data_IF_150910444991
#
_entry.id   IF_150910444991
#
_cell.length_a   1.000
_cell.length_b   1.000
_cell.length_c   1.000
_cell.angle_alpha   90.00
_cell.angle_beta   90.00
_cell.angle_gamma   90.00
#
_symmetry.space_group_name_H-M   'P 1'
#
loop_
_entity.id
_entity.type
_entity.pdbx_description
1 polymer ?
#
# COMPACT_ATOMS: atom_id res chain seq x y z
N UNK A 1 -12.75 -38.02 -19.53
CA UNK A 1 -11.11 -37.49 -19.53
C UNK A 1 -11.23 -37.06 -17.41
N UNK A 2 -10.96 -37.64 -17.03
CA UNK A 2 -11.17 -36.79 -15.53
C UNK A 2 -9.45 -36.49 -15.04
N UNK A 3 -9.39 -35.36 -14.87
CA UNK A 3 -7.51 -34.30 -14.76
C UNK A 3 -7.71 -34.79 -13.14
N UNK A 4 -6.32 -35.53 -13.17
CA UNK A 4 -5.65 -36.01 -11.92
C UNK A 4 -5.02 -34.61 -11.15
N UNK A 5 -5.73 -34.17 -10.20
CA UNK A 5 -5.09 -32.83 -9.49
C UNK A 5 -4.10 -34.01 -8.09
N UNK A 6 -2.79 -34.08 -8.10
CA UNK A 6 -2.00 -34.61 -7.14
C UNK A 6 -1.27 -33.44 -6.18
N UNK A 7 -1.74 -33.51 -5.52
CA UNK A 7 -1.07 -32.63 -4.05
C UNK A 7 0.52 -33.14 -3.59
N UNK A 8 1.16 -32.43 -4.29
CA UNK A 8 2.63 -33.00 -3.71
C UNK A 8 3.20 -32.28 -2.13
N UNK A 9 3.01 -33.07 -1.07
CA UNK A 9 3.30 -32.52 0.23
C UNK A 9 5.03 -33.00 0.39
N UNK A 10 5.76 -31.80 0.04
CA UNK A 10 7.14 -32.15 0.55
C UNK A 10 7.63 -31.97 2.78
N UNK A 11 7.71 -32.61 3.31
CA UNK A 11 8.52 -32.65 4.56
C UNK A 11 9.74 -32.62 4.50
N UNK A 12 10.22 -31.32 4.55
CA UNK A 12 12.03 -31.10 5.00
C UNK A 12 12.37 -31.22 6.26
N UNK A 13 12.73 -32.47 6.76
CA UNK A 13 13.94 -32.63 8.06
C UNK A 13 14.93 -31.86 7.87
N UNK A 14 15.53 -30.63 9.01
CA UNK A 14 17.15 -30.25 8.80
C UNK A 14 17.59 -30.91 9.99
N UNK A 15 18.78 -31.55 9.63
CA UNK A 15 19.65 -32.41 10.86
C UNK A 15 20.91 -30.97 10.54
N UNK A 16 21.35 -31.16 11.75
CA UNK A 16 22.81 -30.12 12.24
C UNK A 16 23.87 -30.85 12.14
N UNK A 17 25.40 -31.11 11.74
CA UNK A 17 26.16 -31.35 11.64
C UNK A 17 26.98 -30.85 12.63
N UNK A 18 27.84 -30.93 13.62
CA UNK A 18 29.10 -30.13 14.36
C UNK A 18 29.85 -28.91 12.98
N UNK A 19 30.02 -29.13 11.96
CA UNK A 19 31.14 -28.34 11.01
C UNK A 19 30.04 -27.42 10.16
N UNK A 20 28.95 -27.26 10.91
CA UNK A 20 27.94 -25.70 10.31
C UNK A 20 27.32 -26.01 8.74
N UNK A 21 28.03 -27.29 8.22
CA UNK A 21 27.40 -27.27 6.72
C UNK A 21 25.22 -27.88 7.05
N UNK A 22 24.40 -27.67 6.35
CA UNK A 22 23.58 -28.11 6.47
C UNK A 22 22.85 -29.20 5.27
N UNK A 23 22.85 -30.20 5.37
CA UNK A 23 22.37 -30.56 4.18
C UNK A 23 20.74 -30.87 4.17
N UNK A 24 20.82 -30.83 2.82
CA UNK A 24 18.69 -31.32 3.01
C UNK A 24 18.90 -32.43 2.24
N UNK A 25 18.30 -33.89 3.21
CA UNK A 25 18.23 -35.04 2.71
C UNK A 25 16.46 -34.97 1.81
N UNK A 26 16.43 -35.19 0.90
CA UNK A 26 15.30 -34.99 -0.35
C UNK A 26 15.08 -36.54 -0.31
N UNK A 27 15.30 -37.66 0.73
CA UNK A 27 15.05 -39.32 0.00
C UNK A 27 13.64 -39.56 0.53
N UNK A 28 12.83 -39.03 0.78
CA UNK A 28 10.94 -39.99 1.27
C UNK A 28 10.09 -38.77 0.62
N UNK A 29 9.56 -39.76 -0.44
CA UNK A 29 8.49 -38.85 -1.15
C UNK A 29 7.33 -40.02 -0.56
N UNK A 30 6.23 -39.75 0.07
CA UNK A 30 5.18 -40.34 0.73
C UNK A 30 4.14 -40.02 -0.11
N UNK A 31 3.84 -40.51 -0.96
CA UNK A 31 2.08 -40.80 -1.95
C UNK A 31 1.25 -41.52 -0.54
N UNK A 32 0.26 -40.66 -0.38
CA UNK A 32 -1.32 -41.56 0.25
C UNK A 32 -2.02 -41.56 -0.29
N UNK A 33 -2.64 -42.90 -0.71
CA UNK A 33 -3.99 -43.04 -1.39
C UNK A 33 -5.15 -42.61 -0.26
N UNK A 34 -6.09 -41.54 -1.46
CA UNK A 34 -7.17 -41.53 -0.44
C UNK A 34 -8.08 -42.20 -0.69
N UNK A 35 -8.30 -43.41 -1.71
CA UNK A 35 -9.64 -44.48 -1.52
C UNK A 35 -8.71 -45.75 -1.59
N UNK A 36 -10.07 -46.65 -1.65
CA UNK A 36 -9.48 -48.11 -1.55
C UNK A 36 -9.08 -48.56 -3.01
N UNK A 37 -9.29 -47.83 -3.77
CA UNK A 37 -9.34 -48.20 -5.69
C UNK A 37 -8.02 -47.80 -6.09
N UNK A 38 -7.46 -46.60 -5.69
CA UNK A 38 -5.78 -46.53 -5.56
C UNK A 38 -5.09 -47.03 -4.67
N UNK A 39 -5.34 -47.92 -4.02
CA UNK A 39 -4.39 -49.08 -2.94
C UNK A 39 -4.64 -50.19 -4.24
N UNK A 40 -5.78 -50.41 -4.70
CA UNK A 40 -5.74 -51.41 -5.69
C UNK A 40 -4.78 -51.59 -7.15
N UNK A 41 -4.83 -50.15 -7.68
CA UNK A 41 -3.80 -50.36 -8.71
C UNK A 41 -2.29 -49.85 -8.21
N UNK A 42 -1.56 -49.85 -6.96
CA UNK A 42 -0.20 -49.25 -7.13
C UNK A 42 0.15 -50.67 -6.90
N UNK A 43 -0.88 -52.14 -6.50
CA UNK A 43 -0.25 -53.66 -6.34
C UNK A 43 0.31 -54.15 -7.29
N UNK A 44 -0.30 -53.61 -8.48
CA UNK A 44 0.40 -54.42 -10.28
C UNK A 44 0.52 -53.86 -11.12
N UNK A 45 1.85 -52.29 -10.21
CA UNK A 45 3.11 -51.98 -10.74
C UNK A 45 4.02 -52.16 -10.52
N UNK A 46 4.49 -53.75 -9.78
CA UNK A 46 6.19 -53.79 -9.63
C UNK A 46 6.95 -54.31 -10.47
N UNK A 47 7.55 -53.23 -11.63
CA UNK A 47 8.19 -53.35 -12.50
C UNK A 47 8.31 -52.38 -13.25
N UNK A 48 9.34 -51.11 -12.80
CA UNK A 48 9.75 -50.17 -13.83
C UNK A 48 10.77 -49.40 -12.87
N UNK A 49 12.12 -49.94 -12.88
CA UNK A 49 13.49 -49.39 -12.12
C UNK A 49 13.50 -49.08 -14.12
N UNK A 50 13.58 -47.78 -14.02
CA UNK A 50 14.61 -46.65 -14.64
C UNK A 50 15.53 -45.72 -14.40
N UNK A 51 16.76 -45.95 -14.47
CA UNK A 51 17.84 -45.09 -14.16
C UNK A 51 17.37 -43.79 -14.59
N UNK A 52 17.49 -43.12 -13.03
CA UNK A 52 17.26 -41.83 -13.11
C UNK A 52 18.88 -41.01 -12.69
N UNK A 53 19.65 -41.01 -13.78
CA UNK A 53 21.02 -39.82 -13.02
C UNK A 53 20.95 -38.47 -12.72
N UNK A 54 21.94 -38.90 -11.51
CA UNK A 54 21.87 -37.82 -10.60
C UNK A 54 22.80 -37.32 -11.23
N UNK A 55 22.08 -36.03 -11.55
CA UNK A 55 22.55 -34.63 -11.56
C UNK A 55 23.23 -33.51 -10.31
N UNK A 56 24.65 -33.80 -9.81
CA UNK A 56 24.49 -32.90 -9.17
C UNK A 56 24.75 -31.30 -9.43
N UNK A 57 23.97 -30.97 -9.23
CA UNK A 57 24.31 -29.32 -9.22
C UNK A 57 24.94 -28.96 -7.93
N UNK A 58 26.44 -28.57 -8.14
CA UNK A 58 26.69 -28.31 -6.99
C UNK A 58 26.85 -26.34 -7.20
N UNK A 59 25.93 -26.37 -6.51
CA UNK A 59 25.71 -24.59 -6.48
C UNK A 59 26.68 -23.87 -5.23
N UNK A 60 27.87 -23.58 -5.92
CA UNK A 60 28.90 -22.67 -5.14
C UNK A 60 28.30 -21.76 -4.49
N UNK A 61 27.93 -21.45 -2.88
CA UNK A 61 27.74 -20.44 -2.86
C UNK A 61 28.51 -19.44 -2.18
N UNK A 62 29.19 -18.38 -3.48
CA UNK A 62 30.24 -17.50 -3.25
C UNK A 62 30.21 -16.88 -1.85
N UNK A 63 30.68 -17.21 -1.07
CA UNK A 63 30.93 -16.62 0.49
C UNK A 63 31.39 -15.05 0.23
N UNK A 64 32.15 -14.60 -0.97
CA UNK A 64 32.90 -13.65 -0.89
C UNK A 64 32.01 -12.01 -1.40
N UNK A 65 30.53 -12.68 -1.43
CA UNK A 65 29.85 -11.76 -2.39
C UNK A 65 28.84 -10.51 -0.92
N UNK A 66 29.20 -10.89 0.23
CA UNK A 66 28.61 -10.50 1.53
C UNK A 66 29.45 -9.03 1.98
N UNK A 67 30.78 -8.74 1.34
CA UNK A 67 31.51 -7.56 2.00
C UNK A 67 31.25 -6.48 1.69
N UNK A 68 29.94 -6.33 0.68
CA UNK A 68 29.78 -5.00 0.03
C UNK A 68 28.39 -4.31 1.00
N UNK A 69 28.93 -3.29 0.96
CA UNK A 69 27.96 -2.11 1.64
C UNK A 69 26.16 -2.68 1.55
N UNK A 70 26.01 -3.48 2.08
CA UNK A 70 24.20 -4.07 1.94
C UNK A 70 23.58 -2.58 2.51
N UNK A 71 23.38 -1.09 1.48
CA UNK A 71 22.11 -0.22 1.96
C UNK A 71 21.20 -1.83 2.14
N UNK A 72 20.43 -1.85 3.27
CA UNK A 72 18.81 -2.82 3.18
C UNK A 72 18.06 -2.20 2.18
N UNK A 73 18.18 -2.56 1.17
CA UNK A 73 16.74 -2.37 0.05
C UNK A 73 15.74 -1.67 0.57
N UNK A 74 14.46 -1.47 0.28
CA UNK A 74 13.48 -0.96 0.75
C UNK A 74 12.59 -2.02 0.40
N UNK A 75 11.95 -3.04 1.05
CA UNK A 75 11.18 -3.64 1.06
C UNK A 75 9.93 -3.71 0.00
N UNK A 76 9.55 -4.61 -0.82
CA UNK A 76 8.63 -3.98 -1.98
C UNK A 76 7.16 -5.32 -1.53
N UNK A 77 5.84 -4.45 -2.00
CA UNK A 77 5.02 -5.41 -1.79
C UNK A 77 3.79 -4.70 -3.27
N UNK A 78 3.14 -6.14 -3.65
CA UNK A 78 2.04 -5.91 -4.55
C UNK A 78 0.92 -5.17 -4.60
N UNK A 79 0.81 -4.04 -5.48
CA UNK A 79 -0.72 -3.80 -4.86
C UNK A 79 -1.57 -3.89 -5.62
N UNK A 80 -2.36 -4.91 -4.42
CA UNK A 80 -3.73 -5.84 -5.02
C UNK A 80 -3.63 -6.53 -6.26
N UNK A 81 -4.60 -6.31 -6.46
CA UNK A 81 -4.98 -7.54 -7.86
C UNK A 81 -3.99 -6.71 -9.02
N UNK A 82 -3.38 -5.83 -9.09
CA UNK A 82 -2.94 -4.53 -10.24
C UNK A 82 -1.71 -5.34 -10.74
N UNK A 83 -1.12 -6.05 -10.29
CA UNK A 83 0.41 -7.03 -10.20
C UNK A 83 1.63 -5.95 -10.02
N UNK A 84 1.61 -4.42 -10.04
CA UNK A 84 2.27 -3.36 -9.60
C UNK A 84 2.98 -3.93 -8.31
N UNK A 85 4.77 -3.41 -8.46
CA UNK A 85 5.53 -3.72 -7.30
C UNK A 85 6.08 -2.18 -6.66
N UNK A 86 5.61 -1.64 -5.35
CA UNK A 86 5.15 -0.71 -5.10
C UNK A 86 6.07 -1.02 -3.43
N UNK A 87 7.25 -0.02 -2.75
CA UNK A 87 7.79 0.02 -1.73
C UNK A 87 7.06 0.55 -0.67
N UNK A 88 7.03 -0.55 0.57
CA UNK A 88 6.34 -0.64 1.77
C UNK A 88 6.23 0.74 2.38
N UNK A 89 6.40 1.64 2.07
CA UNK A 89 6.65 3.02 2.54
C UNK A 89 6.10 4.26 1.27
N UNK A 90 5.44 5.04 0.91
CA UNK A 90 5.35 5.96 0.13
C UNK A 90 5.58 8.03 0.33
N UNK A 91 6.11 8.69 0.06
CA UNK A 91 6.32 10.06 0.16
C UNK A 91 5.07 10.91 0.07
N UNK A 92 4.43 11.08 1.24
CA UNK A 92 2.91 12.23 0.74
C UNK A 92 3.20 13.74 0.46
N UNK A 93 2.73 13.78 -0.55
CA UNK A 93 3.06 15.29 -1.34
C UNK A 93 2.60 16.41 -0.70
N UNK A 94 1.61 16.12 0.33
CA UNK A 94 1.08 17.42 1.35
C UNK A 94 2.03 18.17 1.80
N UNK A 95 3.14 17.65 2.53
CA UNK A 95 3.82 17.72 3.74
C UNK A 95 5.38 18.74 2.50
N UNK A 96 5.18 17.99 1.42
CA UNK A 96 6.42 18.74 0.25
C UNK A 96 6.08 20.14 -0.12
N UNK A 97 4.82 20.87 -0.18
CA UNK A 97 4.54 22.57 0.06
C UNK A 97 4.14 22.90 1.42
N UNK A 98 4.50 22.71 2.14
CA UNK A 98 3.79 22.94 4.01
C UNK A 98 4.74 25.03 3.88
N UNK A 99 4.46 25.51 4.50
CA UNK A 99 5.16 26.21 5.16
C UNK A 99 6.67 26.30 5.29
N UNK A 100 7.79 26.80 5.27
CA UNK A 100 9.04 26.41 5.80
C UNK A 100 9.88 25.44 4.97
N UNK A 101 8.58 24.60 4.04
CA UNK A 101 9.86 23.80 3.20
C UNK A 101 9.76 24.71 1.58
N UNK A 102 10.99 24.92 1.27
CA UNK A 102 11.85 25.50 0.45
C UNK A 102 11.38 24.47 -1.10
N UNK A 103 11.40 24.84 -2.42
CA UNK A 103 11.29 24.28 -3.72
C UNK A 103 12.54 23.41 -3.70
N UNK A 104 13.38 23.69 -3.44
CA UNK A 104 15.19 22.61 -3.76
C UNK A 104 14.99 21.83 -2.97
N UNK A 105 14.21 21.74 -1.44
CA UNK A 105 14.06 20.97 -0.46
C UNK A 105 13.50 19.69 -0.98
N UNK A 106 12.04 19.97 -1.48
CA UNK A 106 10.92 19.24 -1.87
C UNK A 106 11.38 18.15 -3.01
N UNK A 107 12.17 19.00 -3.65
CA UNK A 107 12.61 18.04 -5.03
C UNK A 107 13.82 17.25 -4.60
N UNK A 108 14.72 17.40 -3.34
CA UNK A 108 15.51 16.82 -3.01
C UNK A 108 15.32 15.60 -2.05
N UNK A 109 13.95 16.15 -1.36
CA UNK A 109 13.26 14.84 -0.49
C UNK A 109 12.79 13.87 -1.69
N UNK A 110 12.23 14.34 -2.85
CA UNK A 110 11.50 13.27 -3.49
C UNK A 110 12.67 12.75 -4.60
N UNK A 111 13.19 13.26 -4.93
CA UNK A 111 14.48 12.55 -5.81
C UNK A 111 15.66 11.59 -5.16
N UNK A 112 15.60 11.54 -3.42
CA UNK A 112 16.53 11.12 -2.63
C UNK A 112 15.64 9.76 -2.19
N UNK A 113 14.73 10.54 -2.17
CA UNK A 113 13.46 8.80 -2.44
C UNK A 113 13.93 8.02 -3.25
N UNK A 114 13.21 8.64 -4.59
CA UNK A 114 12.92 7.89 -5.25
C UNK A 114 14.83 7.10 -5.59
N UNK A 115 16.09 7.38 -5.91
CA UNK A 115 17.33 6.96 -5.48
C UNK A 115 17.29 6.16 -4.26
N UNK A 116 16.64 6.14 -3.23
CA UNK A 116 16.84 5.07 -2.03
C UNK A 116 16.10 3.94 -2.51
N UNK A 117 14.65 3.72 -3.33
CA UNK A 117 13.91 2.80 -3.35
C UNK A 117 12.61 3.00 -3.36
N UNK A 118 12.69 4.25 -2.82
CA UNK A 118 10.66 4.27 -2.57
C UNK A 118 10.36 5.20 -4.02
N UNK A 119 9.35 4.04 -4.78
CA UNK A 119 8.74 4.40 -5.74
C UNK A 119 6.94 4.81 -5.61
N UNK A 120 6.76 5.32 -4.29
CA UNK A 120 5.20 5.38 -4.45
C UNK A 120 5.09 6.92 -4.18
N UNK A 121 4.52 7.40 -4.50
CA UNK A 121 4.33 8.99 -4.38
C UNK A 121 3.32 9.73 -4.72
N UNK A 122 2.49 9.83 -3.60
CA UNK A 122 1.35 10.49 -3.32
C UNK A 122 1.27 11.36 -3.03
N UNK A 123 0.17 11.97 -4.26
CA UNK A 123 -0.15 13.93 -4.07
C UNK A 123 -1.87 13.92 -3.79
N UNK A 124 -1.84 15.43 -4.56
CA UNK A 124 -3.69 15.54 -4.12
C UNK A 124 -3.97 16.93 -5.29
N UNK A 125 -5.34 17.17 -6.01
CA UNK A 125 -5.04 18.34 -6.90
C UNK A 125 -5.20 19.57 -6.29
N UNK A 126 -6.03 19.39 -4.61
CA UNK A 126 -5.90 20.56 -3.36
C UNK A 126 -4.60 20.97 -2.86
N UNK A 127 -3.70 20.00 -2.44
CA UNK A 127 -2.80 20.11 -1.28
C UNK A 127 -2.30 21.33 -1.79
N UNK A 128 -2.47 22.37 -0.67
CA UNK A 128 -1.35 23.42 -1.22
C UNK A 128 -1.77 24.56 -2.29
N UNK A 129 -2.91 24.66 -2.30
CA UNK A 129 -3.77 25.11 -3.83
C UNK A 129 -2.69 24.63 -4.99
N UNK A 130 -2.46 23.03 -4.85
CA UNK A 130 -2.10 22.52 -6.32
C UNK A 130 -0.52 22.93 -6.76
N UNK A 131 0.45 23.71 -5.47
CA UNK A 131 2.20 24.20 -5.37
C UNK A 131 2.32 22.73 -4.88
N UNK A 132 2.01 21.48 -4.42
CA UNK A 132 2.49 20.47 -4.25
C UNK A 132 2.83 19.52 -5.08
N UNK A 133 1.38 19.43 -6.31
CA UNK A 133 1.64 19.06 -7.52
C UNK A 133 2.86 19.30 -8.59
N UNK A 134 2.50 21.16 -8.66
CA UNK A 134 3.70 21.74 -9.25
C UNK A 134 5.47 21.35 -8.56
N UNK A 135 5.75 21.54 -7.25
CA UNK A 135 6.91 20.75 -7.03
C UNK A 135 6.83 19.25 -7.40
N UNK A 136 5.94 18.63 -7.24
CA UNK A 136 6.53 17.40 -7.10
C UNK A 136 6.64 16.93 -8.76
N UNK A 137 6.03 17.39 -9.97
CA UNK A 137 6.60 17.74 -11.12
C UNK A 137 7.44 18.16 -11.75
N UNK A 138 7.86 19.25 -10.88
CA UNK A 138 9.60 19.72 -11.36
C UNK A 138 10.38 18.33 -10.91
N UNK A 139 10.59 17.51 -9.31
CA UNK A 139 11.09 16.43 -8.83
C UNK A 139 11.16 15.26 -9.82
N UNK A 140 9.90 15.20 -10.70
CA UNK A 140 9.93 14.39 -11.19
C UNK A 140 10.71 14.19 -12.98
N UNK A 141 11.93 15.42 -13.48
CA UNK A 141 12.10 15.91 -14.59
C UNK A 141 13.27 14.55 -14.26
N UNK A 142 13.68 14.96 -15.73
CA UNK A 142 15.53 14.77 -15.70
C UNK A 142 15.29 12.62 -15.64
N UNK A 143 14.08 12.17 -16.55
CA UNK A 143 14.20 10.54 -15.78
C UNK A 143 13.56 10.11 -14.71
N UNK A 144 13.26 11.28 -13.92
CA UNK A 144 13.03 10.33 -12.35
C UNK A 144 11.38 10.34 -12.55
N UNK A 145 10.78 10.58 -13.26
CA UNK A 145 9.01 10.31 -13.44
C UNK A 145 9.01 8.39 -14.15
N UNK A 146 9.79 8.01 -14.68
CA UNK A 146 9.93 6.66 -14.96
C UNK A 146 10.44 5.81 -14.13
N UNK A 147 11.04 6.49 -12.36
CA UNK A 147 10.93 5.47 -11.22
C UNK A 147 9.68 5.52 -10.46
N UNK A 148 9.02 6.51 -10.70
CA UNK A 148 7.88 6.78 -9.87
C UNK A 148 6.46 5.82 -10.16
N UNK A 149 5.59 5.51 -9.52
CA UNK A 149 4.46 5.30 -9.51
C UNK A 149 3.72 6.41 -8.96
N UNK A 150 3.36 7.60 -9.40
CA UNK A 150 2.73 8.29 -9.01
C UNK A 150 1.22 8.21 -9.51
N UNK A 151 0.94 8.91 -7.88
CA UNK A 151 -0.26 8.80 -7.79
C UNK A 151 -1.16 10.32 -7.28
N UNK A 152 -2.65 10.81 -8.14
CA UNK A 152 -3.05 12.17 -6.76
C UNK A 152 -4.50 11.51 -7.06
N UNK A 153 -4.90 12.64 -6.69
CA UNK A 153 -6.50 12.88 -6.69
C UNK A 153 -7.35 13.76 -7.04
N UNK A 154 -8.72 13.50 -6.91
CA UNK A 154 -9.35 14.97 -7.24
C UNK A 154 -10.92 14.86 -6.50
N UNK A 155 -10.86 16.11 -6.17
CA UNK A 155 -12.08 16.63 -5.51
C UNK A 155 -13.09 16.27 -5.84
N UNK A 156 -13.56 16.59 -7.12
CA UNK A 156 -14.58 16.68 -8.50
C UNK A 156 -15.95 15.48 -8.21
N UNK A 157 -17.29 16.02 -8.23
CA UNK A 157 -17.70 14.55 -7.38
C UNK A 157 -19.25 14.31 -9.04
N UNK A 158 -18.96 15.71 -10.07
CA UNK A 158 -19.50 15.56 -11.21
C UNK A 158 -18.17 15.72 -12.58
N UNK A 159 -18.90 15.41 -13.61
CA UNK A 159 -17.93 14.87 -14.53
C UNK A 159 -17.39 16.28 -15.27
N UNK A 160 -17.95 17.67 -15.65
CA UNK A 160 -17.17 18.50 -15.46
C UNK A 160 -16.16 18.85 -15.30
N UNK A 161 -16.29 18.65 -13.28
CA UNK A 161 -15.10 19.51 -12.24
C UNK A 161 -14.27 18.48 -12.40
N UNK A 162 -14.63 17.09 -12.37
CA UNK A 162 -13.31 15.61 -12.44
C UNK A 162 -12.79 15.86 -13.72
N UNK A 163 -12.89 16.44 -14.52
CA UNK A 163 -12.09 16.22 -15.97
C UNK A 163 -11.39 17.42 -15.73
N UNK A 164 -11.75 18.59 -15.19
CA UNK A 164 -10.77 20.08 -14.84
C UNK A 164 -9.70 19.45 -14.38
N UNK A 165 -10.04 19.15 -13.22
CA UNK A 165 -8.84 18.80 -12.15
C UNK A 165 -8.15 17.89 -12.64
N UNK A 166 -8.51 16.79 -12.79
CA UNK A 166 -7.65 15.81 -13.99
C UNK A 166 -6.43 16.71 -14.69
N UNK A 167 -7.11 17.66 -15.77
CA UNK A 167 -6.22 18.02 -16.98
C UNK A 167 -5.58 19.16 -15.40
N UNK A 168 -5.81 19.56 -14.72
CA UNK A 168 -4.96 21.06 -14.08
C UNK A 168 -3.82 19.85 -13.33
N UNK A 169 -4.57 18.82 -13.12
CA UNK A 169 -3.03 17.84 -12.20
C UNK A 169 -1.90 17.40 -12.88
N UNK A 170 -2.03 16.74 -14.27
CA UNK A 170 -1.46 16.29 -15.31
C UNK A 170 -0.53 17.55 -15.51
N UNK A 171 -1.68 18.92 -15.85
CA UNK A 171 -0.21 19.95 -15.96
C UNK A 171 0.78 20.32 -15.09
N UNK A 172 0.25 20.15 -13.81
CA UNK A 172 0.84 20.87 -12.59
C UNK A 172 2.38 19.63 -12.31
N UNK A 173 2.17 18.22 -12.67
CA UNK A 173 2.64 17.21 -12.62
C UNK A 173 3.45 16.69 -13.72
N UNK A 174 3.57 17.67 -14.72
CA UNK A 174 3.88 17.60 -15.93
C UNK A 174 4.40 16.33 -16.74
N UNK A 175 3.53 15.95 -16.57
CA UNK A 175 3.23 14.36 -17.38
C UNK A 175 1.71 14.54 -18.15
N UNK A 176 2.10 13.12 -19.12
CA UNK A 176 0.96 12.98 -19.41
C UNK A 176 0.26 11.98 -18.96
N UNK A 177 0.77 11.05 -18.41
CA UNK A 177 -0.53 10.06 -16.78
C UNK A 177 -0.31 10.18 -15.95
N UNK A 178 -1.19 10.01 -14.74
CA UNK A 178 -0.79 8.98 -13.25
C UNK A 178 -0.75 7.56 -13.41
N UNK A 179 -0.17 7.09 -12.61
CA UNK A 179 -0.37 5.30 -12.48
C UNK A 179 -1.87 5.09 -11.42
N UNK A 180 -1.94 5.86 -10.44
CA UNK A 180 -3.28 5.82 -9.95
C UNK A 180 -4.22 7.47 -9.70
N UNK A 181 -5.37 6.84 -10.30
CA UNK A 181 -6.18 8.40 -9.60
C UNK A 181 -6.89 8.29 -8.82
N UNK A 182 -7.47 8.76 -7.37
CA UNK A 182 -8.15 8.49 -6.43
C UNK A 182 -9.50 9.81 -6.30
N UNK A 183 -10.60 9.36 -6.22
CA UNK A 183 -11.43 10.05 -5.60
C UNK A 183 -11.07 10.41 -4.27
N UNK A 184 -10.75 11.83 -3.89
CA UNK A 184 -10.86 12.22 -2.41
C UNK A 184 -11.61 12.67 -1.65
N UNK A 185 -11.30 12.69 -0.16
CA UNK A 185 -12.15 12.66 0.86
C UNK A 185 -13.56 12.35 0.62
N UNK A 186 -13.50 11.50 0.07
CA UNK A 186 -15.09 10.56 0.19
C UNK A 186 -15.02 10.33 1.56
N UNK A 187 -15.89 12.06 2.24
CA UNK A 187 -16.33 11.26 3.79
C UNK A 187 -17.55 11.65 4.21
N UNK A 188 -18.49 12.13 2.84
CA UNK A 188 -20.15 12.18 3.06
C UNK A 188 -21.19 11.17 2.60
N UNK A 189 -21.92 10.98 3.62
CA UNK A 189 -22.90 9.81 3.13
C UNK A 189 -23.22 10.11 1.74
N UNK A 190 -23.27 11.40 0.82
CA UNK A 190 -23.69 11.51 -0.46
C UNK A 190 -22.56 11.14 -1.25
N UNK A 191 -21.44 11.18 -1.07
CA UNK A 191 -20.75 11.22 -2.18
C UNK A 191 -20.32 9.87 -2.84
N UNK A 192 -20.65 8.54 -2.27
CA UNK A 192 -20.83 7.82 -3.58
C UNK A 192 -21.71 7.35 -4.41
N UNK A 193 -23.04 8.07 -3.83
CA UNK A 193 -24.38 8.14 -5.16
C UNK A 193 -23.54 9.36 -6.30
N UNK A 194 -23.15 10.70 -5.61
CA UNK A 194 -22.61 11.75 -6.66
C UNK A 194 -21.55 11.08 -7.68
N UNK A 195 -20.46 10.21 -7.35
CA UNK A 195 -19.33 9.94 -8.28
C UNK A 195 -19.77 9.22 -8.98
N UNK A 196 -20.91 7.79 -8.62
CA UNK A 196 -21.76 6.90 -9.38
C UNK A 196 -22.40 7.11 -10.24
N UNK A 197 -23.40 9.04 -9.98
CA UNK A 197 -24.58 9.40 -10.84
C UNK A 197 -24.13 9.33 -12.53
N UNK A 198 -25.17 9.18 -13.29
CA UNK A 198 -25.15 10.09 -14.20
C UNK A 198 -24.72 11.54 -14.45
N UNK A 199 -23.63 11.81 -15.32
CA UNK A 199 -23.06 13.08 -15.37
C UNK A 199 -22.26 13.03 -14.20
N UNK A 200 -21.62 11.85 -13.13
CA UNK A 200 -20.85 11.97 -12.13
C UNK A 200 -19.24 12.09 -12.17
N UNK A 201 -18.52 11.90 -11.37
CA UNK A 201 -17.51 11.95 -11.39
C UNK A 201 -16.39 10.42 -12.47
N UNK A 202 -17.43 9.32 -11.71
CA UNK A 202 -16.72 8.33 -12.21
C UNK A 202 -16.83 8.23 -14.00
N UNK A 203 -17.55 8.83 -14.53
CA UNK A 203 -17.85 8.89 -15.96
C UNK A 203 -16.24 9.60 -16.70
N UNK A 204 -15.69 10.60 -15.90
CA UNK A 204 -14.42 11.54 -16.39
C UNK A 204 -13.33 11.17 -16.21
N UNK A 205 -13.39 9.95 -15.15
CA UNK A 205 -12.35 9.02 -14.53
C UNK A 205 -12.04 7.68 -15.15
N UNK A 206 -13.21 7.47 -16.12
CA UNK A 206 -13.07 6.29 -17.14
C UNK A 206 -13.12 6.52 -18.17
N UNK A 207 -13.19 7.99 -18.53
CA UNK A 207 -12.43 8.86 -20.17
C UNK A 207 -10.81 9.05 -20.05
N UNK A 208 -10.85 9.40 -19.05
CA UNK A 208 -9.27 9.80 -18.78
C UNK A 208 -8.19 8.03 -18.82
N UNK A 209 -9.24 6.99 -18.11
CA UNK A 209 -8.28 5.78 -18.57
C UNK A 209 -8.58 5.10 -19.55
N UNK A 210 -9.78 5.49 -20.16
CA UNK A 210 -9.36 4.84 -22.01
C UNK A 210 -8.30 5.87 -22.77
N UNK A 211 -8.61 7.13 -22.46
CA UNK A 211 -7.86 8.18 -22.73
C UNK A 211 -6.07 7.95 -22.53
N UNK A 212 -5.78 6.62 -21.55
CA UNK A 212 -4.43 6.55 -21.63
C UNK A 212 -3.92 7.50 -20.03
N UNK A 213 -4.33 8.37 -19.64
CA UNK A 213 -4.26 9.52 -19.12
C UNK A 213 -3.79 8.76 -17.15
N UNK A 214 -4.46 8.02 -17.13
CA UNK A 214 -4.79 6.92 -15.63
C UNK A 214 -4.87 5.63 -16.04
N UNK A 215 -3.90 5.19 -15.24
CA UNK A 215 -3.79 3.73 -15.39
C UNK A 215 -4.66 2.65 -14.39
N UNK A 216 -4.77 3.20 -13.37
CA UNK A 216 -5.36 2.17 -11.84
C UNK A 216 -6.41 3.63 -11.53
N UNK A 217 -7.44 2.99 -10.42
CA UNK A 217 -8.79 4.08 -9.85
C UNK A 217 -8.70 3.56 -8.68
N UNK A 218 -8.75 4.45 -7.70
CA UNK A 218 -9.18 4.10 -6.33
C UNK A 218 -10.00 5.51 -5.36
N UNK A 219 -9.70 5.24 -4.81
CA UNK A 219 -10.73 6.38 -3.51
C UNK A 219 -10.01 6.53 -2.08
N UNK A 220 -10.19 7.69 -1.31
CA UNK A 220 -9.72 7.96 -0.25
C UNK A 220 -10.26 8.60 0.82
N UNK A 221 -10.75 8.72 1.71
CA UNK A 221 -11.18 9.21 2.82
C UNK A 221 -10.94 9.06 4.35
N UNK A 222 -11.38 9.94 5.25
CA UNK A 222 -10.45 9.78 6.69
C UNK A 222 -11.44 9.97 7.84
N UNK A 223 -13.05 10.22 7.45
CA UNK A 223 -13.82 10.34 8.23
C UNK A 223 -14.54 9.64 9.04
N UNK A 224 -15.18 8.08 7.96
CA UNK A 224 -15.93 7.13 8.73
C UNK A 224 -15.05 6.06 8.21
N UNK A 225 -15.04 4.89 8.46
CA UNK A 225 -15.09 3.14 7.79
C UNK A 225 -16.43 3.04 7.03
N UNK A 226 -17.95 3.63 7.85
CA UNK A 226 -19.09 3.03 7.34
C UNK A 226 -19.41 4.03 5.42
N UNK A 227 -18.63 5.25 5.72
CA UNK A 227 -18.65 5.90 4.27
C UNK A 227 -17.57 4.66 3.19
N UNK A 228 -16.97 4.60 3.55
CA UNK A 228 -15.50 3.70 2.63
C UNK A 228 -16.77 2.15 2.44
N UNK A 229 -17.06 1.78 3.12
CA UNK A 229 -17.99 0.18 3.02
C UNK A 229 -19.56 0.43 1.94
N UNK A 230 -19.83 2.31 2.30
CA UNK A 230 -21.13 2.43 1.38
C UNK A 230 -20.23 2.72 -0.04
N UNK A 231 -19.14 3.32 -0.51
CA UNK A 231 -18.56 3.18 -1.32
C UNK A 231 -18.21 2.59 -2.16
N UNK A 232 -17.58 1.29 -1.77
CA UNK A 232 -17.40 -0.29 -1.90
C UNK A 232 -18.66 -0.80 -2.67
N UNK A 233 -19.75 -0.60 -1.73
CA UNK A 233 -21.05 -0.99 -2.12
C UNK A 233 -21.81 -0.69 -3.40
N UNK A 234 -21.72 0.65 -3.16
CA UNK A 234 -22.51 1.48 -4.84
C UNK A 234 -21.31 0.77 -5.63
N UNK A 235 -20.11 1.14 -5.53
CA UNK A 235 -19.67 0.17 -6.83
C UNK A 235 -19.79 -0.82 -7.35
N UNK A 236 -19.75 -1.88 -6.60
CA UNK A 236 -20.15 -3.21 -6.93
C UNK A 236 -21.29 -3.54 -7.69
N UNK A 237 -22.35 -2.67 -6.68
CA UNK A 237 -24.06 -2.27 -7.65
C UNK A 237 -23.99 -1.71 -8.75
N UNK A 238 -22.78 -0.97 -9.39
CA UNK A 238 -22.02 -0.35 -10.49
C UNK A 238 -21.39 -1.46 -11.35
N UNK A 239 -21.27 -2.53 -10.67
CA UNK A 239 -20.02 -3.42 -11.44
C UNK A 239 -18.60 -2.98 -11.69
N UNK A 240 -18.87 -2.37 -10.68
CA UNK A 240 -17.02 -1.45 -10.80
C UNK A 240 -16.54 -1.76 -9.23
N UNK A 241 -14.55 -2.00 -9.74
CA UNK A 241 -14.23 -2.70 -8.82
C UNK A 241 -13.30 -1.36 -8.56
N UNK A 242 -12.34 -0.75 -7.64
CA UNK A 242 -11.47 -0.10 -7.42
C UNK A 242 -10.01 -0.90 -7.17
N UNK A 243 -9.07 -0.46 -7.74
CA UNK A 243 -7.59 -1.06 -7.72
C UNK A 243 -7.12 -0.79 -6.44
N UNK A 244 -7.08 0.47 -5.75
CA UNK A 244 -7.06 0.71 -4.29
C UNK A 244 -7.83 1.26 -3.41
N UNK A 245 -7.72 1.28 -2.38
CA UNK A 245 -8.19 2.23 -1.38
C UNK A 245 -7.12 2.28 -0.53
N UNK A 246 -7.06 4.09 -0.01
CA UNK A 246 -6.29 4.53 0.83
C UNK A 246 -7.09 5.74 2.18
N UNK A 247 -7.26 4.83 3.25
CA UNK A 247 -7.73 5.17 4.71
C UNK A 247 -6.41 4.93 5.61
N UNK A 248 -6.80 5.96 6.87
CA UNK A 248 -6.09 6.16 8.04
C UNK A 248 -5.74 4.55 8.91
N UNK A 249 -4.56 4.07 8.75
CA UNK A 249 -4.16 3.07 9.50
C UNK A 249 -2.97 3.22 10.07
N UNK A 250 -3.06 3.33 11.56
CA UNK A 250 -2.28 3.72 12.44
C UNK A 250 -2.67 3.02 14.07
N UNK A 251 -2.06 3.34 14.73
CA UNK A 251 -2.20 2.54 16.41
C UNK A 251 -3.19 3.26 17.31
N UNK A 252 -3.89 4.34 16.77
CA UNK A 252 -4.89 4.73 17.47
C UNK A 252 -6.24 4.17 16.34
N UNK A 253 -6.37 3.82 15.48
CA UNK A 253 -7.35 3.67 14.53
C UNK A 253 -8.27 2.49 15.25
N UNK A 254 -7.14 1.23 15.50
CA UNK A 254 -7.85 0.17 15.92
C UNK A 254 -8.77 0.25 17.08
N UNK A 255 -8.62 1.24 17.98
CA UNK A 255 -9.44 1.67 19.12
C UNK A 255 -10.17 2.43 19.03
N UNK A 256 -10.60 3.41 18.05
CA UNK A 256 -11.72 4.01 17.47
C UNK A 256 -12.18 4.56 16.00
N UNK A 257 -13.48 4.24 16.21
CA UNK A 257 -14.04 4.07 14.50
C UNK A 257 -13.18 3.66 13.60
N UNK A 258 -13.01 2.28 13.93
CA UNK A 258 -11.50 1.81 12.96
C UNK A 258 -11.74 1.03 11.59
N UNK A 259 -11.14 1.50 10.73
CA UNK A 259 -10.98 1.62 9.28
C UNK A 259 -10.33 0.09 9.26
N UNK A 260 -9.14 -0.14 10.37
CA UNK A 260 -8.50 -1.89 10.02
C UNK A 260 -9.56 -2.81 10.29
N UNK A 261 -10.50 -2.45 11.35
CA UNK A 261 -11.33 -3.51 11.99
C UNK A 261 -12.62 -4.00 10.96
N UNK A 262 -13.09 -3.11 10.28
CA UNK A 262 -14.03 -2.87 9.69
C UNK A 262 -13.67 -2.72 8.26
N UNK A 263 -13.04 -1.82 7.48
CA UNK A 263 -12.78 -1.83 6.06
C UNK A 263 -12.26 -2.68 5.53
N UNK A 264 -10.65 -2.83 6.39
CA UNK A 264 -9.50 -3.93 5.43
C UNK A 264 -10.03 -4.86 5.35
N UNK A 265 -10.51 -5.66 5.99
CA UNK A 265 -10.85 -7.39 5.58
C UNK A 265 -11.49 -7.48 4.70
N UNK A 266 -12.43 -6.49 3.77
CA UNK A 266 -12.96 -6.29 3.16
C UNK A 266 -12.16 -5.95 2.07
N UNK A 267 -11.05 -5.38 1.53
CA UNK A 267 -10.21 -5.16 1.12
C UNK A 267 -9.51 -6.18 0.72
N UNK A 268 -8.82 -7.15 1.70
CA UNK A 268 -8.26 -8.03 1.72
C UNK A 268 -9.19 -8.78 0.81
N UNK A 269 -10.08 -9.51 1.15
CA UNK A 269 -11.20 -10.68 0.43
C UNK A 269 -10.87 -10.09 -0.82
N UNK A 270 -11.35 -8.87 -1.36
CA UNK A 270 -11.35 -8.40 -2.74
C UNK A 270 -10.07 -8.48 -3.95
N UNK A 271 -8.85 -8.17 -2.63
CA UNK A 271 -7.67 -8.24 -2.99
C UNK A 271 -7.52 -6.84 -3.80
N UNK A 272 -7.80 -5.54 -3.11
CA UNK A 272 -7.63 -4.25 -3.65
C UNK A 272 -6.57 -4.15 -2.80
N UNK A 273 -6.05 -2.89 -3.70
CA UNK A 273 -4.70 -2.82 -3.13
C UNK A 273 -4.97 -1.73 -1.89
N UNK A 274 -4.39 -1.73 -0.51
CA UNK A 274 -4.51 -0.97 0.75
C UNK A 274 -3.35 -0.24 0.79
N UNK A 275 -3.57 1.15 0.70
CA UNK A 275 -2.71 2.23 1.13
C UNK A 275 -3.09 3.52 2.40
N UNK A 276 -2.52 2.84 3.55
CA UNK A 276 -2.21 3.04 4.88
C UNK A 276 -1.28 4.85 4.78
N UNK A 277 -2.55 5.53 5.34
CA UNK A 277 -2.51 7.12 5.23
C UNK A 277 -2.15 7.39 6.78
N UNK A 278 -1.51 8.61 6.99
CA UNK A 278 -1.88 9.38 8.85
C UNK A 278 -1.44 7.89 9.75
N UNK A 279 0.18 7.05 9.46
CA UNK A 279 0.74 6.68 10.42
C UNK A 279 0.95 7.20 11.81
N UNK A 280 0.55 8.37 11.51
CA UNK A 280 1.10 9.58 12.45
C UNK A 280 0.16 10.55 13.43
N UNK A 281 -1.35 10.70 12.31
CA UNK A 281 -2.02 11.36 12.24
C UNK A 281 -1.57 13.13 12.07
N UNK A 282 -0.92 13.46 11.58
CA UNK A 282 -0.34 14.32 11.21
C UNK A 282 0.33 15.01 12.13
N UNK A 283 1.19 13.93 12.93
CA UNK A 283 2.15 14.48 14.08
C UNK A 283 1.35 14.24 15.53
N UNK A 284 0.37 14.30 15.35
CA UNK A 284 -0.82 14.14 16.40
C UNK A 284 -0.45 13.38 17.93
N UNK A 285 -0.40 12.11 16.75
CA UNK A 285 -0.53 10.73 17.68
C UNK A 285 1.01 11.04 18.47
N UNK A 286 1.89 11.26 18.07
CA UNK A 286 2.98 11.28 18.84
C UNK A 286 2.84 12.91 20.32
N UNK A 287 1.97 13.08 20.29
CA UNK A 287 1.77 14.47 21.05
C UNK A 287 1.53 13.35 22.53
N UNK A 288 0.79 12.27 21.68
CA UNK A 288 0.20 11.32 23.02
C UNK A 288 1.36 10.64 24.13
N UNK A 289 2.19 10.95 23.71
CA UNK A 289 3.88 9.98 24.44
C UNK A 289 3.58 8.68 24.37
N UNK A 290 2.81 8.04 24.39
CA UNK A 290 2.40 7.03 24.10
C UNK A 290 3.40 5.91 23.34
N UNK A 291 3.57 6.31 22.25
CA UNK A 291 4.52 5.79 21.02
C UNK A 291 5.51 6.44 20.23
N UNK A 292 6.44 5.88 19.29
CA UNK A 292 7.46 6.96 18.92
C UNK A 292 7.03 6.60 17.21
N UNK A 293 7.39 7.41 16.49
CA UNK A 293 7.40 7.64 15.00
C UNK A 293 7.77 6.58 14.33
N UNK A 294 8.61 5.52 14.59
CA UNK A 294 9.25 4.56 14.10
C UNK A 294 8.07 2.77 14.56
N UNK A 295 7.37 2.79 16.15
CA UNK A 295 6.41 2.36 16.40
C UNK A 295 5.23 2.30 15.01
N UNK A 296 5.37 3.76 15.19
CA UNK A 296 3.31 3.74 14.12
C UNK A 296 3.76 3.56 12.89
N UNK A 297 4.91 3.71 12.36
CA UNK A 297 5.70 3.12 10.89
C UNK A 297 5.52 1.45 11.15
N UNK A 298 5.72 0.94 11.45
CA UNK A 298 6.09 -0.51 11.77
C UNK A 298 4.54 -1.31 12.28
N UNK A 299 3.96 -0.52 12.77
CA UNK A 299 1.94 -0.80 13.10
C UNK A 299 1.39 -0.59 11.76
N UNK A 300 1.95 0.16 11.33
CA UNK A 300 1.16 0.23 10.15
C UNK A 300 1.58 -0.62 9.04
N UNK A 301 2.74 -0.63 8.71
CA UNK A 301 3.50 -1.61 8.02
C UNK A 301 3.34 -2.86 8.41
N UNK A 302 3.02 -3.03 9.36
CA UNK A 302 2.85 -5.19 9.84
C UNK A 302 0.98 -5.25 9.43
N UNK A 303 0.40 -3.97 9.01
CA UNK A 303 -1.18 -4.60 8.76
C UNK A 303 -0.72 -4.77 7.41
N UNK A 304 -1.65 -5.90 6.51
CA UNK A 304 -1.82 -5.80 5.23
C UNK A 304 -1.65 -4.83 4.05
N UNK A 305 -0.98 -3.85 4.50
CA UNK A 305 -0.90 -2.70 3.74
C UNK A 305 0.21 -3.35 2.22
N UNK A 306 -0.41 -2.57 1.08
CA UNK A 306 0.84 -2.44 -0.45
C UNK A 306 1.69 -1.33 0.08
N UNK A 307 1.32 -0.06 0.87
CA UNK A 307 2.32 0.80 1.20
C UNK A 307 1.69 1.65 1.98
N UNK A 308 2.58 2.22 3.10
CA UNK A 308 2.22 3.16 4.28
C UNK A 308 3.03 4.64 3.47
N UNK A 309 1.87 5.43 3.59
CA UNK A 309 2.17 6.93 2.44
C UNK A 309 2.49 7.58 4.22
N UNK A 310 3.67 8.27 4.24
CA UNK A 310 3.92 9.34 5.56
C UNK A 310 4.63 10.22 4.79
N UNK A 311 4.67 11.53 5.73
CA UNK A 311 4.58 12.94 5.11
C UNK A 311 6.49 13.17 5.40
N UNK A 312 7.15 13.58 5.07
CA UNK A 312 8.71 14.41 4.60
C UNK A 312 8.76 15.38 4.23
N UNK A 313 8.84 16.44 5.62
CA UNK A 313 9.20 17.79 5.56
C UNK A 313 10.87 18.29 5.36
N UNK A 314 11.69 17.09 5.59
CA UNK A 314 12.66 17.24 5.67
C UNK A 314 13.92 15.85 5.62
N UNK A 315 14.64 15.89 4.92
CA UNK A 315 15.70 14.82 4.50
C UNK A 315 15.85 14.27 5.58
N UNK A 316 15.73 14.73 6.80
CA UNK A 316 16.19 14.00 8.01
C UNK A 316 14.90 12.79 8.38
N UNK A 317 13.31 13.52 8.32
CA UNK A 317 12.67 12.99 8.38
C UNK A 317 12.59 11.52 7.06
N UNK A 318 13.00 11.72 6.11
CA UNK A 318 13.14 11.16 4.71
C UNK A 318 13.60 10.01 4.86
N UNK A 319 14.96 10.01 5.82
CA UNK A 319 15.85 9.39 6.22
C UNK A 319 15.38 8.15 7.54
N UNK A 320 14.58 8.79 8.32
CA UNK A 320 14.38 7.87 9.10
C UNK A 320 12.80 7.07 8.85
N UNK A 321 12.29 7.60 8.06
CA UNK A 321 11.33 7.01 7.53
C UNK A 321 11.67 5.55 6.63
N UNK A 322 12.69 5.61 5.45
CA UNK A 322 13.78 4.81 5.20
C UNK A 322 14.61 4.03 5.75
N UNK A 323 14.73 4.61 7.18
CA UNK A 323 15.37 3.44 7.93
C UNK A 323 14.45 2.72 8.55
N UNK A 324 13.82 2.65 9.20
CA UNK A 324 11.80 2.59 9.61
C UNK A 324 11.76 1.18 8.62
N UNK A 325 11.45 1.53 7.20
CA UNK A 325 10.98 0.69 6.14
C UNK A 325 12.20 -0.52 6.24
N UNK A 326 13.52 0.15 5.88
CA UNK A 326 14.74 -1.16 6.07
C UNK A 326 14.64 -2.01 6.85
N UNK A 327 14.70 -1.35 8.20
CA UNK A 327 14.47 -2.56 9.60
C UNK A 327 13.59 -3.27 10.07
N UNK A 328 12.17 -2.87 9.25
CA UNK A 328 10.92 -3.69 9.05
C UNK A 328 11.08 -5.14 9.13
N UNK A 329 10.71 -5.84 10.71
CA UNK A 329 10.72 -7.43 10.26
C UNK A 329 8.97 -7.64 10.53
N UNK A 330 8.36 -8.34 10.17
CA UNK A 330 6.89 -8.60 10.55
C UNK A 330 6.70 -8.94 12.52
N UNK A 331 5.85 -7.90 13.09
CA UNK A 331 5.82 -7.80 14.72
C UNK A 331 4.97 -9.15 14.85
N UNK A 332 5.81 -10.14 16.20
CA UNK A 332 4.66 -10.90 16.29
C UNK A 332 3.22 -10.27 17.58
N UNK A 333 2.44 -11.32 17.71
CA UNK A 333 1.10 -10.50 18.17
C UNK A 333 1.20 -9.98 19.16
N UNK A 334 2.06 -10.65 20.37
CA UNK A 334 2.54 -10.15 21.64
C UNK A 334 3.19 -8.49 21.64
N UNK A 335 3.78 -8.78 20.65
CA UNK A 335 4.47 -7.34 20.45
C UNK A 335 3.11 -6.21 19.91
N UNK A 336 2.37 -6.86 19.01
CA UNK A 336 1.25 -5.94 18.40
C UNK A 336 0.16 -5.60 20.16
N UNK A 337 0.24 -6.41 20.36
CA UNK A 337 -0.96 -6.76 21.95
C UNK A 337 -0.27 -5.57 22.99
N UNK A 338 0.84 -5.65 23.21
CA UNK A 338 1.70 -4.82 24.04
C UNK A 338 2.06 -3.53 23.51
N UNK A 339 1.85 -2.82 22.30
CA UNK A 339 1.58 -1.79 21.34
C UNK A 339 0.47 -0.84 21.92
N UNK A 340 -0.47 -1.93 21.56
CA UNK A 340 -1.71 -1.52 20.96
C UNK A 340 -1.95 -0.91 22.54
N UNK A 341 -1.72 -1.77 23.69
CA UNK A 341 -1.89 -1.73 25.20
C UNK A 341 -1.60 -0.13 25.64
N UNK A 342 -0.21 0.24 24.78
CA UNK A 342 0.30 1.57 25.40
C UNK A 342 -0.72 2.70 25.05
N UNK A 343 -1.42 2.70 23.53
CA UNK A 343 -2.01 3.33 22.94
C UNK A 343 -4.09 3.52 23.55
N UNK A 344 -3.83 2.44 24.10
CA UNK A 344 -5.80 2.27 24.59
C UNK A 344 -6.42 3.13 25.35
N UNK A 345 -5.87 3.73 25.89
CA UNK A 345 -6.06 5.06 26.97
C UNK A 345 -6.31 6.32 26.36
N UNK A 346 -5.34 6.66 25.63
CA UNK A 346 -5.01 7.64 24.45
C UNK A 346 -6.08 7.84 23.59
N UNK A 347 -6.90 6.68 22.90
CA UNK A 347 -7.20 6.51 21.59
C UNK A 347 -8.72 6.70 22.07
N UNK A 348 -9.02 6.43 23.14
CA UNK A 348 -10.76 6.09 23.26
C UNK A 348 -11.99 7.01 23.06
N UNK A 349 -11.16 8.52 23.10
CA UNK A 349 -11.83 9.54 22.35
C UNK A 349 -11.79 9.79 21.11
N UNK A 350 -10.52 9.08 20.19
CA UNK A 350 -10.34 9.59 19.01
C UNK A 350 -9.26 11.45 19.06
N UNK A 351 -9.30 11.87 20.03
CA UNK A 351 -8.76 12.69 20.68
C UNK A 351 -7.31 13.54 19.41
N UNK A 352 -6.39 12.13 19.09
CA UNK A 352 -5.33 12.24 18.23
C UNK A 352 -5.92 11.76 17.24
N UNK A 353 -7.17 11.44 16.68
CA UNK A 353 -7.37 11.45 15.86
C UNK A 353 -8.49 12.26 14.89
N UNK A 354 -7.93 14.08 15.13
CA UNK A 354 -8.80 14.72 14.52
C UNK A 354 -9.84 14.76 13.25
N UNK A 355 -8.68 14.02 11.92
CA UNK A 355 -9.46 13.99 10.36
C UNK A 355 -10.75 12.92 11.09
N UNK A 356 -10.75 12.26 12.10
CA UNK A 356 -12.46 11.56 12.37
C UNK A 356 -13.31 12.30 13.06
N UNK A 357 -12.86 13.04 14.13
CA UNK A 357 -13.43 13.94 15.09
C UNK A 357 -13.92 15.38 14.60
N UNK A 358 -12.76 15.90 14.11
CA UNK A 358 -13.17 17.49 13.76
C UNK A 358 -13.49 17.91 12.09
N UNK A 359 -13.68 18.85 11.61
CA UNK A 359 -13.65 19.41 10.47
C UNK A 359 -12.25 20.14 9.77
N UNK A 360 -11.19 19.35 10.75
CA UNK A 360 -10.10 20.15 10.64
C UNK A 360 -8.92 20.53 9.12
N UNK A 361 -9.30 18.67 8.80
CA UNK A 361 -8.70 18.00 8.03
C UNK A 361 -9.84 17.89 6.91
N UNK A 362 -10.78 18.52 6.67
CA UNK A 362 -11.71 18.40 5.42
C UNK A 362 -12.13 19.38 4.97
N UNK A 363 -11.01 18.98 3.50
CA UNK A 363 -10.41 20.49 2.86
C UNK A 363 -11.92 20.88 1.73
N UNK A 364 -12.76 19.82 1.40
CA UNK A 364 -13.77 19.76 0.81
C UNK A 364 -14.94 20.21 1.62
N UNK A 365 -15.30 20.52 3.26
CA UNK A 365 -15.95 21.31 3.88
C UNK A 365 -15.63 22.72 4.13
N UNK A 366 -14.34 23.03 3.92
CA UNK A 366 -14.14 24.39 3.83
C UNK A 366 -14.13 25.09 2.23
N UNK A 367 -13.63 23.81 2.04
CA UNK A 367 -14.17 24.68 -0.06
C UNK A 367 -15.16 23.53 -0.71
N UNK A 368 -16.82 23.90 -0.62
CA UNK A 368 -17.72 23.02 -1.46
C UNK A 368 -17.91 22.91 -2.53
N UNK A 369 -17.34 24.52 -3.26
CA UNK A 369 -16.67 24.60 -4.49
C UNK A 369 -15.79 23.78 -5.42
N UNK A 370 -15.16 22.64 -4.66
CA UNK A 370 -14.02 22.25 -5.03
C UNK A 370 -15.03 20.83 -5.95
N UNK A 371 -16.29 20.27 -5.29
CA UNK A 371 -16.73 19.45 -5.74
C UNK A 371 -18.11 19.59 -6.87
N UNK A 372 -17.86 20.55 -7.14
CA UNK A 372 -18.81 21.10 -8.58
C UNK A 372 -20.05 20.58 -8.51
#
# INVERSE_FOLDING_TARGET
>A
MASLCCFLHTVVRRTRRKSGQILVDVNQVYIRPETAEEMRAMSTRRRFLGVAAATMINVRIDKQAWGADTKSIVPMRTLGHTGERVAIIGIGGYHLARPGVDLEESIRIVRTGLDQGVNFLDNCWDYNDGESEIRMGKALRDGYRQKAFLMTKIDGRNRATATKQINDSLQRLQTDRVDLLQFHEVIRDSDPDRVFAVGGALEAVLEAKKAGKVRYIGFTGHKSPDIHLKMLATASAHQFTFDAVQMPLNVMDHHFNSFEAKVLPVLQKQNIGVLGMKPMGDHFILQSKTVTAVECLHYAMNLPTSVVITGCDSLEILQQALNAARSFQPMANEEVVALLAKTAKAAQSGEFEMYKTSPHFDGTYQNPQWLG
#
